data_IF_346798669745
#
_entry.id   IF_346798669745
#
_cell.length_a   1.000
_cell.length_b   1.000
_cell.length_c   1.000
_cell.angle_alpha   90.00
_cell.angle_beta   90.00
_cell.angle_gamma   90.00
#
_symmetry.space_group_name_H-M   'P 1'
#
loop_
_entity.id
_entity.type
_entity.pdbx_description
1 polymer ?
#
# COMPACT_ATOMS: atom_id res chain seq x y z
N UNK A 1 -29.15 13.27 54.92
CA UNK A 1 -28.25 13.99 53.70
C UNK A 1 -26.94 12.26 53.02
N UNK A 2 -27.18 10.96 54.22
CA UNK A 2 -26.30 10.02 53.85
C UNK A 2 -26.77 9.56 52.82
N UNK A 3 -28.17 9.16 52.57
CA UNK A 3 -28.76 8.21 51.31
C UNK A 3 -28.38 9.59 50.14
N UNK A 4 -28.15 10.06 50.03
CA UNK A 4 -28.24 11.11 48.81
C UNK A 4 -26.65 10.78 47.95
N UNK A 5 -25.59 10.64 49.01
CA UNK A 5 -24.20 10.16 48.67
C UNK A 5 -24.07 8.79 48.25
N UNK A 6 -24.94 8.30 48.52
CA UNK A 6 -24.68 6.30 48.05
C UNK A 6 -25.01 6.36 47.27
N UNK A 7 -26.02 6.92 46.27
CA UNK A 7 -26.89 6.77 45.00
C UNK A 7 -26.19 7.06 43.98
N UNK A 8 -24.88 7.93 44.19
CA UNK A 8 -24.44 8.59 43.71
C UNK A 8 -22.48 7.41 43.26
N UNK A 9 -22.53 7.21 44.14
CA UNK A 9 -21.45 6.20 43.94
C UNK A 9 -21.45 4.98 42.71
N UNK A 10 -22.68 4.77 42.75
CA UNK A 10 -23.19 3.41 42.12
C UNK A 10 -23.13 3.92 40.45
N UNK A 11 -23.01 5.03 40.18
CA UNK A 11 -22.80 5.62 38.27
C UNK A 11 -21.47 5.18 38.07
N UNK A 12 -20.69 5.43 38.69
CA UNK A 12 -18.86 5.24 37.99
C UNK A 12 -18.68 4.52 37.78
N UNK A 13 -19.26 3.28 36.87
CA UNK A 13 -19.12 1.94 36.67
C UNK A 13 -18.28 2.68 35.24
N UNK A 14 -16.82 2.80 35.09
CA UNK A 14 -15.85 3.16 34.33
C UNK A 14 -15.88 1.74 33.12
N UNK A 15 -16.48 2.22 32.14
CA UNK A 15 -16.49 1.09 31.02
C UNK A 15 -14.76 0.74 30.99
N UNK A 16 -14.45 -0.82 31.55
CA UNK A 16 -13.10 -1.43 31.09
C UNK A 16 -13.40 -1.01 29.24
N UNK A 17 -12.05 0.00 28.84
CA UNK A 17 -11.89 -0.54 27.45
C UNK A 17 -11.65 -1.78 27.10
N UNK A 18 -12.27 -2.01 26.08
CA UNK A 18 -11.69 -3.62 25.92
C UNK A 18 -10.24 -3.57 24.86
N UNK A 19 -9.57 -4.27 25.40
CA UNK A 19 -7.77 -4.04 24.49
C UNK A 19 -8.18 -4.60 22.94
N UNK A 20 -7.42 -3.65 22.23
CA UNK A 20 -7.23 -4.49 20.99
C UNK A 20 -7.09 -5.64 20.65
N UNK A 21 -6.07 -6.71 21.27
CA UNK A 21 -6.11 -7.86 21.45
C UNK A 21 -7.54 -8.67 21.11
N UNK A 22 -8.86 -7.96 22.03
CA UNK A 22 -10.20 -8.37 22.28
C UNK A 22 -10.73 -8.63 20.66
N UNK A 23 -10.71 -7.93 19.94
CA UNK A 23 -11.16 -7.47 18.63
C UNK A 23 -10.64 -8.59 18.03
N UNK A 24 -9.31 -8.74 18.06
CA UNK A 24 -8.22 -9.47 17.03
C UNK A 24 -9.06 -11.07 17.06
N UNK A 25 -9.00 -11.59 18.59
CA UNK A 25 -9.70 -12.84 18.61
C UNK A 25 -11.11 -12.69 18.53
N UNK A 26 -11.72 -12.12 18.58
CA UNK A 26 -13.40 -12.06 18.75
C UNK A 26 -13.22 -12.37 17.07
N UNK A 27 -12.60 -11.84 15.96
CA UNK A 27 -13.35 -11.06 14.46
C UNK A 27 -11.89 -11.70 13.85
N UNK A 28 -11.62 -13.30 14.27
CA UNK A 28 -10.32 -14.11 13.50
C UNK A 28 -10.65 -14.51 12.49
N UNK A 29 -11.74 -14.94 12.48
CA UNK A 29 -12.26 -15.47 11.40
C UNK A 29 -12.82 -14.47 9.97
N UNK A 30 -13.34 -13.28 10.09
CA UNK A 30 -13.19 -12.16 9.39
C UNK A 30 -11.75 -11.86 8.55
N UNK A 31 -10.94 -11.57 9.63
CA UNK A 31 -9.69 -11.74 9.27
C UNK A 31 -9.08 -12.88 8.69
N UNK A 32 -9.77 -13.90 8.50
CA UNK A 32 -8.72 -15.13 7.76
C UNK A 32 -9.39 -15.03 6.65
N UNK A 33 -10.58 -14.60 6.17
CA UNK A 33 -11.28 -14.46 4.77
C UNK A 33 -10.90 -13.19 4.13
N UNK A 34 -10.09 -11.95 4.69
CA UNK A 34 -9.33 -11.12 3.96
C UNK A 34 -8.31 -11.76 3.86
N UNK A 35 -7.89 -12.45 4.97
CA UNK A 35 -5.95 -12.84 4.18
C UNK A 35 -6.07 -12.90 2.55
N UNK A 36 -7.01 -13.94 2.46
CA UNK A 36 -6.72 -14.66 1.01
C UNK A 36 -6.31 -13.64 -0.35
N UNK A 37 -7.69 -12.61 -0.62
CA UNK A 37 -7.76 -11.39 -1.23
C UNK A 37 -6.82 -10.21 -0.97
N UNK A 38 -6.30 -10.18 0.11
CA UNK A 38 -5.22 -9.39 0.52
C UNK A 38 -3.59 -9.90 -0.07
N UNK A 39 -3.33 -11.52 0.10
CA UNK A 39 -2.07 -11.70 -0.35
C UNK A 39 -2.10 -11.87 -1.57
N UNK A 40 -3.49 -12.04 -2.60
CA UNK A 40 -3.35 -11.70 -3.78
C UNK A 40 -3.40 -10.61 -3.97
N UNK A 41 -3.71 -9.46 -3.63
CA UNK A 41 -3.58 -8.42 -3.79
C UNK A 41 -1.69 -7.52 -4.09
N UNK A 42 -1.24 -7.95 -2.76
CA UNK A 42 0.82 -7.33 -2.37
C UNK A 42 1.26 -8.50 -3.41
N UNK A 43 0.57 -9.93 -3.98
CA UNK A 43 1.60 -10.69 -4.61
C UNK A 43 1.22 -10.30 -6.31
N UNK A 44 0.48 -9.80 -6.29
CA UNK A 44 -0.31 -9.51 -7.87
C UNK A 44 0.01 -8.04 -8.73
N UNK A 45 -0.76 -7.42 -7.26
CA UNK A 45 -0.29 -5.70 -7.39
C UNK A 45 0.62 -4.96 -7.08
N UNK A 46 1.41 -5.39 -5.98
CA UNK A 46 2.25 -4.75 -5.27
C UNK A 46 3.59 -5.35 -5.61
N UNK A 47 3.63 -6.63 -5.78
CA UNK A 47 5.04 -7.07 -6.48
C UNK A 47 5.48 -6.43 -7.80
N UNK A 48 4.38 -6.49 -8.65
CA UNK A 48 5.34 -5.65 -9.67
C UNK A 48 5.47 -4.14 -9.81
N UNK A 49 4.78 -3.34 -8.76
CA UNK A 49 5.30 -2.37 -8.81
C UNK A 49 6.82 -1.95 -8.31
N UNK A 50 7.09 -3.25 -7.57
CA UNK A 50 8.98 -3.26 -7.50
C UNK A 50 9.52 -2.82 -8.71
N UNK A 51 9.22 -3.25 -9.62
CA UNK A 51 9.68 -3.36 -11.24
C UNK A 51 9.78 -1.95 -11.78
N UNK A 52 9.26 -1.11 -11.42
CA UNK A 52 9.12 0.14 -11.13
C UNK A 52 10.81 1.04 -11.17
N UNK A 53 11.75 0.40 -10.31
CA UNK A 53 12.84 0.50 -9.96
C UNK A 53 13.83 0.12 -11.21
N UNK A 54 13.67 -0.35 -11.92
CA UNK A 54 13.98 -0.66 -13.36
C UNK A 54 14.12 0.34 -14.68
N UNK A 55 12.92 1.17 -14.12
CA UNK A 55 13.29 2.62 -14.84
C UNK A 55 14.12 3.63 -14.49
N UNK A 56 14.83 3.68 -13.29
CA UNK A 56 15.86 4.24 -13.25
C UNK A 56 17.22 3.59 -13.05
N UNK A 57 17.34 2.30 -13.40
CA UNK A 57 18.20 1.90 -13.82
C UNK A 57 18.78 1.27 -15.18
N UNK A 58 19.89 1.17 -15.82
CA UNK A 58 20.56 1.00 -16.79
C UNK A 58 20.03 -0.67 -17.18
N UNK A 59 18.80 -1.29 -16.75
CA UNK A 59 18.13 -2.57 -16.47
C UNK A 59 18.76 -3.42 -17.87
N UNK A 60 19.80 -4.72 -17.59
CA UNK A 60 20.16 -5.58 -17.89
C UNK A 60 19.40 -6.82 -17.96
N UNK A 61 18.59 -7.57 -18.72
CA UNK A 61 18.39 -8.93 -18.46
C UNK A 61 19.15 -9.80 -17.70
N UNK A 62 20.49 -10.29 -18.28
CA UNK A 62 21.65 -11.40 -17.49
C UNK A 62 21.84 -10.82 -16.42
N UNK A 63 21.51 -9.60 -15.89
CA UNK A 63 22.12 -9.10 -14.42
C UNK A 63 21.28 -8.77 -13.40
N UNK A 64 19.75 -8.72 -14.43
CA UNK A 64 18.74 -8.37 -13.31
C UNK A 64 18.96 -7.48 -12.32
N UNK A 65 17.60 -6.82 -11.79
CA UNK A 65 17.59 -5.73 -10.81
C UNK A 65 18.35 -5.47 -9.80
N UNK A 66 19.17 -6.24 -9.45
CA UNK A 66 19.83 -6.01 -8.77
C UNK A 66 21.51 -5.78 -9.18
N UNK A 67 21.60 -5.61 -10.25
CA UNK A 67 23.07 -5.98 -10.86
C UNK A 67 23.08 -4.97 -12.03
N UNK A 68 22.24 -4.34 -11.92
CA UNK A 68 21.94 -3.12 -13.07
C UNK A 68 22.19 -2.14 -12.36
N UNK A 69 23.13 -1.11 -13.19
CA UNK A 69 23.73 0.25 -12.63
C UNK A 69 23.17 1.37 -12.84
N UNK A 70 22.74 1.94 -11.21
CA UNK A 70 21.56 2.54 -11.18
C UNK A 70 22.07 3.91 -11.95
N UNK A 71 21.51 4.47 -12.74
CA UNK A 71 21.69 5.58 -13.76
C UNK A 71 20.22 6.96 -13.94
N UNK A 72 19.47 7.00 -12.49
CA UNK A 72 18.83 7.89 -11.74
C UNK A 72 17.69 8.16 -13.05
N UNK A 73 17.81 9.14 -13.70
CA UNK A 73 16.95 10.03 -14.97
C UNK A 73 17.81 10.07 -16.23
N UNK A 74 18.71 9.35 -16.42
CA UNK A 74 19.21 9.70 -18.18
C UNK A 74 18.05 8.91 -18.97
N UNK A 75 17.35 7.42 -18.35
CA UNK A 75 16.61 6.82 -18.96
C UNK A 75 15.47 7.46 -19.41
N UNK A 76 14.51 8.73 -18.66
CA UNK A 76 13.72 9.71 -18.86
C UNK A 76 13.67 10.56 -19.97
N UNK A 77 14.88 11.14 -19.21
CA UNK A 77 15.94 12.30 -20.66
C UNK A 77 16.04 11.68 -21.93
N UNK A 78 16.60 10.61 -21.93
CA UNK A 78 16.55 9.99 -23.42
C UNK A 78 14.96 9.43 -24.11
N UNK A 79 14.15 9.13 -23.14
CA UNK A 79 12.45 8.96 -23.79
C UNK A 79 12.31 10.65 -24.13
N UNK A 80 12.10 11.55 -23.34
CA UNK A 80 11.58 12.78 -23.50
C UNK A 80 12.64 13.64 -24.95
N UNK A 81 13.67 13.37 -25.03
CA UNK A 81 14.45 13.68 -26.37
C UNK A 81 14.04 13.34 -27.60
N UNK A 82 12.94 11.86 -27.20
CA UNK A 82 12.65 11.43 -28.64
C UNK A 82 11.44 12.15 -29.06
N UNK A 83 11.09 12.64 -30.34
CA UNK A 83 9.86 13.13 -31.04
C UNK A 83 8.66 11.57 -31.01
N UNK A 84 9.50 10.32 -31.00
CA UNK A 84 8.44 9.35 -31.35
C UNK A 84 7.46 9.67 -29.67
N UNK A 85 8.30 10.15 -28.58
CA UNK A 85 7.15 9.92 -27.30
C UNK A 85 6.40 11.35 -27.37
N UNK A 86 6.23 12.23 -27.79
CA UNK A 86 5.44 12.93 -28.08
C UNK A 86 4.41 12.60 -29.08
N UNK A 87 4.59 12.14 -30.08
CA UNK A 87 3.54 11.88 -31.39
C UNK A 87 2.91 10.70 -30.19
N UNK A 88 3.49 9.74 -29.83
CA UNK A 88 2.31 8.45 -29.10
C UNK A 88 1.57 9.38 -27.92
N UNK A 89 2.23 9.90 -26.89
CA UNK A 89 1.78 11.26 -26.13
C UNK A 89 0.39 11.60 -27.10
N UNK A 90 0.60 12.41 -27.89
CA UNK A 90 -0.89 13.13 -28.50
C UNK A 90 -1.53 12.22 -29.53
N UNK A 91 -1.13 10.89 -29.77
CA UNK A 91 -2.01 10.31 -30.60
C UNK A 91 -2.87 9.59 -29.23
N UNK A 92 -2.41 8.65 -28.12
CA UNK A 92 -3.39 8.47 -27.06
C UNK A 92 -4.22 9.22 -26.34
N UNK A 93 -3.50 10.68 -26.40
CA UNK A 93 -5.03 11.70 -26.15
C UNK A 93 -6.08 12.02 -27.01
N UNK A 94 -5.57 12.50 -28.33
CA UNK A 94 -6.42 12.37 -29.05
C UNK A 94 -7.59 11.38 -29.68
N UNK A 95 -7.01 10.21 -29.74
CA UNK A 95 -7.84 9.08 -29.53
C UNK A 95 -8.38 8.48 -28.58
N UNK A 96 -9.81 8.80 -28.08
CA UNK A 96 -10.68 8.37 -26.66
C UNK A 96 -10.95 6.70 -27.26
#
# INVERSE_FOLDING_TARGET
MKAVLDSSRKYGATKRKKNFLYYIKRDGQLYFLLLLPMAYILIFKYAPIYGLMMAFQDYNIFEGIRGSEWVGLDVFRFIFEQDSFYRALKNTQLYP
#
